data_IF_792327803383
#
_entry.id   IF_792327803383
#
_cell.length_a   1.000
_cell.length_b   1.000
_cell.length_c   1.000
_cell.angle_alpha   90.00
_cell.angle_beta   90.00
_cell.angle_gamma   90.00
#
_symmetry.space_group_name_H-M   'P 1'
#
loop_
_entity.id
_entity.type
_entity.pdbx_description
1 polymer ?
#
# COMPACT_ATOMS: atom_id res chain seq x y z
N UNK A 1 7.91 13.68 -32.35
CA UNK A 1 5.82 14.04 -32.48
C UNK A 1 5.56 13.43 -31.06
N UNK A 2 5.79 14.33 -29.71
CA UNK A 2 5.12 13.39 -28.64
C UNK A 2 3.51 13.44 -29.20
N UNK A 3 3.00 11.74 -29.08
CA UNK A 3 1.70 11.86 -28.63
C UNK A 3 0.47 12.24 -27.33
N UNK A 4 0.01 12.60 -27.24
CA UNK A 4 -1.31 12.91 -26.03
C UNK A 4 -1.88 11.56 -26.15
N UNK A 5 -2.20 11.02 -24.77
CA UNK A 5 -2.75 9.84 -24.42
C UNK A 5 -3.83 10.35 -23.63
N UNK A 6 -5.44 9.62 -23.66
CA UNK A 6 -6.22 9.54 -22.78
C UNK A 6 -6.02 9.12 -20.93
N UNK A 7 -6.82 9.32 -20.85
CA UNK A 7 -6.55 8.79 -18.99
C UNK A 7 -6.92 7.29 -19.08
N UNK A 8 -7.75 6.95 -19.77
CA UNK A 8 -7.99 5.70 -19.77
C UNK A 8 -6.89 4.79 -20.96
N UNK A 9 -6.43 5.22 -21.74
CA UNK A 9 -5.02 4.84 -22.62
C UNK A 9 -4.25 4.11 -21.68
N UNK A 10 -4.30 5.23 -20.57
CA UNK A 10 -2.63 5.60 -20.00
C UNK A 10 -2.79 4.76 -18.48
N UNK A 11 -4.14 4.47 -18.21
CA UNK A 11 -4.81 3.40 -17.20
C UNK A 11 -4.27 2.28 -17.69
N UNK A 12 -5.06 1.52 -19.06
CA UNK A 12 -4.69 0.66 -19.90
C UNK A 12 -3.70 -0.10 -19.98
N UNK A 13 -2.73 1.23 -20.11
CA UNK A 13 -0.72 0.95 -20.18
C UNK A 13 -0.51 0.45 -18.97
N UNK A 14 -0.38 1.06 -17.81
CA UNK A 14 -0.20 0.94 -16.66
C UNK A 14 -0.62 -0.35 -16.24
N UNK A 15 -1.81 -0.82 -16.16
CA UNK A 15 -2.62 -2.17 -16.10
C UNK A 15 -1.69 -3.56 -16.87
N UNK A 16 -1.50 -3.19 -18.10
CA UNK A 16 -0.95 -3.80 -19.23
C UNK A 16 0.25 -4.39 -18.84
N UNK A 17 1.20 -2.84 -17.83
CA UNK A 17 2.53 -3.39 -17.59
C UNK A 17 2.63 -3.94 -16.39
N UNK A 18 1.60 -3.65 -15.19
CA UNK A 18 1.64 -4.25 -13.78
C UNK A 18 1.17 -5.83 -14.16
N UNK A 19 0.41 -6.01 -14.92
CA UNK A 19 0.50 -7.76 -15.55
C UNK A 19 1.68 -8.61 -16.17
N UNK A 20 2.24 -7.43 -17.04
CA UNK A 20 3.43 -8.09 -17.32
C UNK A 20 4.42 -8.99 -16.86
N UNK A 21 4.80 -7.53 -15.40
CA UNK A 21 5.90 -7.70 -14.53
C UNK A 21 4.68 -9.14 -13.33
N UNK A 22 3.83 -8.97 -13.06
CA UNK A 22 3.53 -9.91 -12.27
C UNK A 22 3.70 -11.30 -12.35
N UNK A 23 3.58 -11.55 -14.02
CA UNK A 23 3.78 -12.54 -14.38
C UNK A 23 5.14 -12.49 -14.67
N UNK A 24 6.07 -12.04 -15.23
CA UNK A 24 7.56 -12.52 -15.25
C UNK A 24 8.25 -12.07 -14.00
N UNK A 25 7.58 -11.73 -13.08
CA UNK A 25 8.29 -12.22 -11.28
C UNK A 25 7.48 -12.92 -10.38
N UNK A 26 6.48 -13.72 -10.95
CA UNK A 26 5.92 -14.76 -10.12
C UNK A 26 5.21 -14.11 -9.49
N UNK A 27 4.36 -13.06 -8.72
CA UNK A 27 3.93 -12.24 -8.03
C UNK A 27 2.90 -12.07 -8.35
N UNK A 28 1.63 -11.36 -6.95
CA UNK A 28 0.46 -10.81 -7.51
C UNK A 28 0.93 -9.35 -8.18
N UNK A 29 -0.50 -9.01 -8.92
CA UNK A 29 -0.82 -7.69 -9.23
C UNK A 29 -0.63 -6.45 -8.27
N UNK A 30 -1.12 -6.69 -7.06
CA UNK A 30 -0.84 -5.48 -6.26
C UNK A 30 0.56 -5.15 -5.52
N UNK A 31 1.07 -6.11 -5.47
CA UNK A 31 2.86 -6.34 -5.24
C UNK A 31 3.40 -6.02 -6.31
N UNK A 32 3.24 -5.99 -7.49
CA UNK A 32 3.55 -5.90 -8.31
C UNK A 32 3.45 -3.85 -9.41
N UNK A 33 2.30 -3.61 -9.23
CA UNK A 33 1.96 -2.40 -8.91
C UNK A 33 2.49 -1.37 -7.82
N UNK A 34 2.73 -1.83 -6.55
CA UNK A 34 3.55 -1.07 -5.41
C UNK A 34 4.95 -1.13 -5.93
N UNK A 35 5.45 -2.37 -5.70
CA UNK A 35 6.80 -2.47 -6.57
C UNK A 35 7.09 -1.24 -7.85
N UNK A 36 6.65 -1.66 -8.82
CA UNK A 36 6.50 -0.40 -9.81
C UNK A 36 6.37 0.80 -9.12
N UNK A 37 5.28 1.50 -8.86
CA UNK A 37 5.47 2.88 -7.92
C UNK A 37 6.68 3.25 -7.30
N UNK A 38 7.26 1.85 -6.32
CA UNK A 38 8.43 2.03 -5.63
C UNK A 38 9.34 2.72 -6.38
N UNK A 39 9.67 1.45 -7.91
CA UNK A 39 10.63 2.30 -9.08
C UNK A 39 10.42 2.75 -9.58
N UNK A 40 9.30 4.11 -9.50
CA UNK A 40 8.90 5.39 -10.31
C UNK A 40 8.56 4.48 -11.99
N UNK A 41 8.08 3.48 -11.97
CA UNK A 41 8.11 2.78 -13.10
C UNK A 41 9.05 2.43 -14.21
N UNK A 42 9.97 2.14 -13.75
CA UNK A 42 11.48 1.81 -14.01
C UNK A 42 11.56 0.35 -14.22
N UNK A 43 10.80 -0.42 -15.05
CA UNK A 43 11.15 -1.97 -14.88
C UNK A 43 12.00 -2.65 -15.17
N UNK A 44 13.00 -2.24 -15.80
CA UNK A 44 14.20 -3.06 -15.90
C UNK A 44 14.82 -3.14 -14.86
N UNK A 45 14.73 -1.50 -14.24
CA UNK A 45 15.43 -1.29 -12.65
C UNK A 45 14.43 -2.64 -11.97
N UNK A 46 13.28 -2.21 -11.81
CA UNK A 46 12.61 -3.46 -11.01
C UNK A 46 12.86 -5.02 -11.15
N UNK A 47 13.08 -5.80 -12.47
CA UNK A 47 13.19 -6.87 -12.66
C UNK A 47 14.39 -6.90 -12.10
N UNK A 48 16.20 -6.15 -12.12
CA UNK A 48 17.04 -6.04 -12.38
C UNK A 48 17.31 -5.91 -10.42
N UNK A 49 16.87 -5.25 -9.56
CA UNK A 49 16.86 -5.73 -8.02
C UNK A 49 16.10 -6.38 -7.66
N UNK A 50 14.92 -7.33 -7.96
CA UNK A 50 14.26 -8.29 -8.08
C UNK A 50 14.85 -9.14 -8.02
N UNK A 51 15.97 -9.49 -9.17
CA UNK A 51 16.21 -10.77 -9.47
C UNK A 51 18.27 -10.85 -8.75
N UNK A 52 18.65 -9.59 -8.04
CA UNK A 52 19.92 -9.32 -7.11
C UNK A 52 19.13 -10.02 -5.95
N UNK A 53 18.25 -9.11 -5.46
CA UNK A 53 18.26 -9.13 -3.87
C UNK A 53 16.24 -8.94 -3.87
N UNK A 54 15.80 -9.98 -3.51
CA UNK A 54 14.06 -9.75 -3.44
C UNK A 54 13.81 -9.60 -1.87
N UNK A 55 14.38 -10.30 -1.10
CA UNK A 55 13.71 -9.96 -0.09
C UNK A 55 14.46 -8.42 0.60
N UNK A 56 15.40 -8.08 0.47
CA UNK A 56 15.59 -6.88 0.31
C UNK A 56 14.90 -5.39 -0.36
N UNK A 57 15.14 -6.01 -1.57
CA UNK A 57 13.54 -4.99 -2.35
C UNK A 57 12.17 -4.70 -1.43
N UNK A 58 11.28 -6.29 -1.29
CA UNK A 58 10.49 -6.12 -0.48
C UNK A 58 10.63 -5.44 0.84
N UNK A 59 11.42 -5.73 1.53
CA UNK A 59 12.21 -4.66 2.91
C UNK A 59 11.76 -3.16 2.76
N UNK A 60 12.45 -2.70 1.66
CA UNK A 60 12.85 -1.53 1.49
C UNK A 60 11.12 -0.55 0.67
N UNK A 61 10.74 -1.33 0.36
CA UNK A 61 9.17 -1.38 -0.60
C UNK A 61 8.11 -0.99 0.35
N UNK A 62 8.85 -1.50 1.89
CA UNK A 62 7.42 -1.74 3.11
C UNK A 62 6.56 -2.91 3.27
N UNK A 63 6.85 -3.66 1.74
CA UNK A 63 5.96 -4.64 1.61
C UNK A 63 5.77 -6.17 2.48
N UNK A 64 7.54 -5.84 3.31
CA UNK A 64 7.71 -6.83 4.35
C UNK A 64 8.31 -6.43 5.34
N UNK A 65 8.11 -7.15 6.76
CA UNK A 65 9.25 -6.49 7.51
C UNK A 65 9.19 -7.42 8.53
N UNK A 66 10.84 -7.62 9.22
CA UNK A 66 11.52 -8.29 9.54
C UNK A 66 10.79 -8.88 11.06
N UNK A 67 10.09 -8.46 11.54
CA UNK A 67 9.48 -8.85 13.02
C UNK A 67 8.00 -8.12 12.45
N UNK A 68 7.23 -8.69 12.25
CA UNK A 68 5.84 -8.11 12.52
C UNK A 68 4.88 -8.51 13.65
N UNK A 69 4.79 -7.42 14.27
CA UNK A 69 4.12 -7.57 15.98
C UNK A 69 2.21 -7.88 15.72
N UNK A 70 2.08 -8.91 15.35
CA UNK A 70 0.77 -9.90 15.61
C UNK A 70 0.90 -9.69 17.02
N UNK A 71 -0.48 -9.11 17.67
CA UNK A 71 -1.17 -8.62 18.95
C UNK A 71 -1.30 -9.92 19.58
N UNK A 72 -0.50 -9.54 20.67
CA UNK A 72 -0.48 -10.85 21.47
C UNK A 72 -1.20 -10.96 23.14
N UNK A 73 -2.60 -9.81 22.73
CA UNK A 73 -3.68 -9.82 23.57
C UNK A 73 -4.57 -8.97 22.72
N UNK A 74 -5.77 -8.97 23.07
CA UNK A 74 -7.19 -8.68 22.34
C UNK A 74 -6.98 -6.96 22.69
N UNK A 75 -6.79 -6.33 21.54
CA UNK A 75 -6.82 -4.74 21.52
C UNK A 75 -7.86 -3.93 22.18
N UNK A 76 -7.97 -3.46 23.05
CA UNK A 76 -9.52 -2.73 23.51
C UNK A 76 -9.70 -1.57 23.25
N UNK A 77 -8.22 -1.09 22.70
CA UNK A 77 -8.85 0.28 22.41
C UNK A 77 -7.57 1.40 21.25
N UNK A 78 -7.51 1.69 20.17
CA UNK A 78 -7.15 2.35 18.86
C UNK A 78 -6.11 3.26 19.94
N UNK A 79 -4.84 2.40 18.83
CA UNK A 79 -3.69 3.33 19.75
C UNK A 79 -3.50 4.63 18.97
N UNK A 80 -4.35 5.18 18.14
CA UNK A 80 -4.78 6.64 17.41
C UNK A 80 -5.62 7.65 18.06
N UNK A 81 -6.87 7.28 18.35
CA UNK A 81 -7.64 7.78 18.95
C UNK A 81 -8.28 7.39 20.08
N UNK A 82 -7.54 6.81 20.78
CA UNK A 82 -7.91 6.03 21.88
C UNK A 82 -9.35 5.18 22.36
N UNK A 83 -10.12 5.17 21.27
CA UNK A 83 -11.41 4.82 21.13
C UNK A 83 -11.53 3.42 21.29
N UNK A 84 -12.78 3.06 22.19
CA UNK A 84 -12.32 1.50 22.50
C UNK A 84 -12.61 1.26 21.03
N UNK A 85 -12.19 -0.33 21.16
CA UNK A 85 -12.64 -1.47 19.82
C UNK A 85 -13.84 -1.91 20.50
N UNK A 86 -15.15 -1.99 19.48
CA UNK A 86 -16.35 -2.90 19.32
C UNK A 86 -16.03 -3.68 18.96
N UNK A 87 -15.37 -5.04 19.43
CA UNK A 87 -15.49 -6.37 19.08
C UNK A 87 -16.57 -6.42 17.79
N UNK A 88 -16.46 -6.04 16.97
CA UNK A 88 -17.24 -5.77 15.33
C UNK A 88 -16.38 -6.71 15.05
N UNK A 89 -16.72 -8.27 14.40
CA UNK A 89 -16.57 -9.10 13.73
C UNK A 89 -16.10 -9.14 12.19
N UNK A 90 -15.46 -7.90 11.84
CA UNK A 90 -14.63 -7.49 11.05
C UNK A 90 -13.27 -7.35 11.07
N UNK A 91 -12.04 -8.27 10.10
CA UNK A 91 -11.23 -8.17 10.23
C UNK A 91 -10.24 -7.15 10.52
N UNK A 92 -10.12 -6.81 11.55
CA UNK A 92 -9.48 -5.49 11.36
C UNK A 92 -8.15 -5.40 10.15
N UNK A 93 -7.95 -3.68 9.48
CA UNK A 93 -7.08 -4.08 8.32
C UNK A 93 -5.71 -3.82 9.09
N UNK A 94 -4.83 -4.57 8.64
CA UNK A 94 -3.12 -5.06 8.70
C UNK A 94 -2.77 -4.99 7.82
N UNK A 95 -1.58 -3.69 7.95
CA UNK A 95 -0.14 -4.20 6.50
C UNK A 95 0.61 -5.50 7.06
N UNK A 96 1.71 -5.79 6.63
CA UNK A 96 2.45 -6.96 6.86
C UNK A 96 3.18 -7.10 8.23
N UNK A 97 3.02 -5.73 8.54
CA UNK A 97 3.94 -5.32 9.91
C UNK A 97 2.59 -6.14 11.08
N UNK A 98 1.51 -5.99 10.77
CA UNK A 98 0.23 -6.68 11.84
C UNK A 98 0.15 -5.28 12.59
N UNK A 99 0.73 -4.10 12.91
CA UNK A 99 0.02 -3.07 13.38
C UNK A 99 -1.28 -2.86 13.08
N UNK A 100 -2.04 -2.72 14.15
CA UNK A 100 -3.64 -2.32 14.09
C UNK A 100 -3.73 -0.97 14.42
N UNK A 101 -5.11 -0.64 13.77
CA UNK A 101 -5.31 0.87 13.77
C UNK A 101 -7.12 0.87 13.76
N UNK A 102 -7.89 1.68 13.96
CA UNK A 102 -9.14 1.39 13.47
C UNK A 102 -9.25 1.94 12.05
N UNK A 103 -10.53 1.99 11.39
CA UNK A 103 -10.70 1.88 10.01
C UNK A 103 -10.65 3.25 9.52
N UNK A 104 -12.08 4.12 11.11
CA UNK A 104 -11.90 5.67 10.64
C UNK A 104 -10.47 6.47 10.80
N UNK A 105 -9.29 5.94 11.53
CA UNK A 105 -8.05 6.58 11.50
C UNK A 105 -7.40 5.87 10.59
N UNK A 106 -6.98 4.78 9.81
CA UNK A 106 -6.62 4.49 8.90
C UNK A 106 -7.15 5.79 7.42
N UNK A 107 -8.60 5.82 7.15
CA UNK A 107 -8.93 6.38 6.75
C UNK A 107 -8.51 8.16 6.42
N UNK A 108 -8.89 8.55 7.61
CA UNK A 108 -8.52 10.03 7.84
C UNK A 108 -6.68 10.01 7.52
N UNK A 109 -5.81 9.48 7.93
CA UNK A 109 -4.20 9.42 7.76
C UNK A 109 -4.58 9.07 5.83
N UNK A 110 -4.49 8.31 5.31
CA UNK A 110 -4.65 8.22 3.89
C UNK A 110 -5.35 9.25 3.28
N UNK A 111 -6.74 9.54 3.39
CA UNK A 111 -6.81 10.82 2.80
C UNK A 111 -5.50 12.12 3.11
N UNK A 112 -5.52 12.08 4.16
CA UNK A 112 -4.09 13.15 4.54
C UNK A 112 -3.09 13.35 3.91
N UNK A 113 -2.55 11.99 3.47
CA UNK A 113 -1.36 11.81 2.77
C UNK A 113 -1.70 11.68 1.14
N UNK A 114 -3.07 11.17 0.66
CA UNK A 114 -3.08 11.57 -0.19
C UNK A 114 -3.29 13.51 -0.94
N UNK A 115 -4.06 13.89 -0.10
CA UNK A 115 -4.39 15.31 0.08
C UNK A 115 -2.54 16.04 -0.42
N UNK A 116 -2.02 15.53 1.11
CA UNK A 116 -0.59 16.20 0.61
C UNK A 116 0.50 15.90 -0.77
N UNK A 117 -0.15 14.96 -1.32
CA UNK A 117 0.65 14.17 -2.10
C UNK A 117 2.19 13.40 -1.97
N UNK A 118 1.60 12.46 -0.66
CA UNK A 118 2.72 11.93 -0.09
C UNK A 118 2.30 10.22 -0.29
N UNK A 119 1.61 9.81 -1.00
CA UNK A 119 0.85 8.46 -1.14
C UNK A 119 2.04 7.89 -1.15
N UNK A 120 3.05 8.19 -2.03
CA UNK A 120 4.46 6.99 -2.83
C UNK A 120 5.30 6.89 -1.50
N UNK A 121 5.14 8.14 -0.44
CA UNK A 121 5.89 7.61 1.32
C UNK A 121 4.90 7.48 2.31
N UNK A 122 4.13 7.40 2.14
CA UNK A 122 2.78 6.60 2.71
C UNK A 122 3.27 5.57 3.46
N UNK A 123 3.68 5.57 5.00
CA UNK A 123 3.98 4.23 5.80
C UNK A 123 2.79 4.01 6.73
N UNK A 124 2.59 2.60 7.49
CA UNK A 124 2.09 2.49 8.83
C UNK A 124 1.96 3.74 9.45
N UNK A 125 0.41 4.00 10.22
CA UNK A 125 -0.01 5.42 11.19
C UNK A 125 1.29 5.14 12.73
N UNK A 126 1.73 3.41 12.91
CA UNK A 126 2.67 3.61 13.98
C UNK A 126 3.92 3.85 13.99
N UNK A 127 4.38 4.35 14.76
CA UNK A 127 5.70 4.94 15.31
C UNK A 127 6.55 3.92 14.94
N UNK A 128 7.62 4.62 14.13
CA UNK A 128 9.03 3.88 13.25
C UNK A 128 8.27 2.39 12.41
N UNK A 129 7.51 2.04 11.80
CA UNK A 129 6.56 1.56 11.16
C UNK A 129 7.27 1.47 9.49
N UNK A 130 7.98 1.05 8.71
CA UNK A 130 8.21 0.89 7.00
C UNK A 130 7.25 0.33 6.44
N UNK A 131 6.41 -0.23 7.02
CA UNK A 131 5.33 -1.18 6.27
C UNK A 131 4.42 -0.01 5.54
N UNK A 132 4.19 -0.13 4.51
CA UNK A 132 3.75 0.79 3.47
C UNK A 132 2.17 0.02 2.97
N UNK A 133 0.94 0.50 2.66
CA UNK A 133 0.09 0.28 2.18
C UNK A 133 0.02 0.19 0.61
N UNK A 134 -0.60 -0.98 0.11
CA UNK A 134 -0.57 -1.06 -1.16
C UNK A 134 -1.87 -0.87 -1.94
N UNK A 135 -1.93 -0.72 -3.14
CA UNK A 135 -2.99 -0.39 -3.76
C UNK A 135 -4.38 -0.53 -3.15
N UNK A 136 -4.54 -2.17 -3.15
CA UNK A 136 -5.70 -2.78 -2.85
C UNK A 136 -6.05 -2.46 -1.55
N UNK A 137 -5.18 -2.10 -0.60
CA UNK A 137 -5.53 -1.86 1.15
C UNK A 137 -5.63 -0.22 0.69
N UNK A 138 -5.05 0.41 0.15
CA UNK A 138 -5.93 1.84 -0.01
C UNK A 138 -7.20 1.95 -0.42
N UNK A 139 -7.67 1.06 -1.43
CA UNK A 139 -8.99 1.00 -2.03
C UNK A 139 -10.33 0.24 -0.98
N UNK A 140 -9.35 -0.66 -0.13
CA UNK A 140 -10.76 -1.33 1.31
C UNK A 140 -10.63 -0.28 1.95
N UNK A 141 -10.21 0.97 1.91
CA UNK A 141 -10.73 1.91 3.25
C UNK A 141 -11.06 2.62 2.34
N UNK A 142 -10.52 3.67 1.61
CA UNK A 142 -11.13 4.93 1.25
C UNK A 142 -11.83 4.09 -0.61
N UNK A 143 -12.88 4.95 -0.04
CA UNK A 143 -14.28 4.31 -1.46
C UNK A 143 -14.25 5.74 -2.49
N UNK A 144 -13.93 5.48 -3.45
CA UNK A 144 -13.79 6.04 -4.74
C UNK A 144 -14.60 7.59 -4.74
N UNK A 145 -16.14 7.55 -4.25
CA UNK A 145 -17.19 9.05 -3.71
C UNK A 145 -16.36 9.63 -2.79
N UNK A 146 -15.53 9.27 -1.78
CA UNK A 146 -14.73 10.53 -0.72
C UNK A 146 -13.03 10.66 -1.34
N UNK A 147 -12.91 10.60 -2.67
CA UNK A 147 -11.55 11.55 -3.02
C UNK A 147 -12.24 12.09 -3.87
N UNK A 148 -13.07 11.67 -4.33
CA UNK A 148 -13.95 12.89 -5.66
C UNK A 148 -14.75 13.96 -5.06
N UNK A 149 -14.76 13.78 -3.61
CA UNK A 149 -15.78 15.12 -2.97
C UNK A 149 -14.90 16.75 -2.52
N UNK A 150 -13.85 16.42 -3.43
CA UNK A 150 -13.35 17.94 -2.38
C UNK A 150 -12.25 18.25 -3.87
#
# INVERSE_FOLDING_TARGET
>A
MGRTMSQEEVQQLMSQTVLQVADTLSISTDVSQHLLMHSKWNVDLLVQRYAEDREALLLVAGLQVRNPQALSSPITQCPVCLNLLNNESEAAPTLCCMHYCCKSCWKEYLITRIEQNLVQNCTCPISDCPAQPTDAFISSIISDSEIAAK
#
